data_IF_481080436215
#
_entry.id   IF_481080436215
#
_cell.length_a   1.000
_cell.length_b   1.000
_cell.length_c   1.000
_cell.angle_alpha   90.00
_cell.angle_beta   90.00
_cell.angle_gamma   90.00
#
_symmetry.space_group_name_H-M   'P 1'
#
loop_
_entity.id
_entity.type
_entity.pdbx_description
1 polymer ?
#
# COMPACT_ATOMS: atom_id res chain seq x y z
N UNK A 1 20.26 24.35 -13.91
CA UNK A 1 21.56 24.87 -13.65
C UNK A 1 22.10 24.26 -12.73
N UNK A 2 22.06 24.88 -11.36
CA UNK A 2 22.23 24.36 -10.49
C UNK A 2 22.77 23.23 -9.86
N UNK A 3 21.32 22.06 -10.07
CA UNK A 3 21.40 20.19 -10.51
C UNK A 3 22.60 19.89 -11.23
N UNK A 4 22.84 20.32 -12.56
CA UNK A 4 24.10 20.23 -13.21
C UNK A 4 26.06 20.22 -12.91
N UNK A 5 25.23 21.30 -12.83
CA UNK A 5 27.27 21.80 -11.94
C UNK A 5 27.37 21.21 -10.67
N UNK A 6 26.21 20.16 -10.07
CA UNK A 6 26.73 19.10 -8.82
C UNK A 6 27.29 18.02 -10.26
N UNK A 7 26.69 17.16 -10.33
CA UNK A 7 26.61 16.70 -11.80
C UNK A 7 27.99 16.37 -12.40
N UNK A 8 28.57 18.16 -12.26
CA UNK A 8 29.72 17.84 -12.90
C UNK A 8 30.93 17.91 -11.98
N UNK A 9 30.59 18.08 -10.35
CA UNK A 9 31.36 18.07 -9.57
C UNK A 9 31.30 16.39 -9.39
N UNK A 10 30.36 15.89 -9.06
CA UNK A 10 30.34 14.39 -8.90
C UNK A 10 31.61 13.28 -9.74
N UNK A 11 31.71 14.13 -11.76
CA UNK A 11 32.08 13.78 -12.65
C UNK A 11 33.62 13.91 -12.04
N UNK A 12 34.08 14.35 -12.01
CA UNK A 12 35.02 15.48 -11.14
C UNK A 12 35.75 14.61 -10.41
N UNK A 13 35.19 14.44 -9.22
CA UNK A 13 35.53 13.67 -8.19
C UNK A 13 35.24 11.90 -8.35
N UNK A 14 35.09 11.25 -9.38
CA UNK A 14 34.93 10.12 -10.15
C UNK A 14 36.26 9.98 -10.77
N UNK A 15 36.82 11.08 -11.56
CA UNK A 15 37.63 11.16 -12.75
C UNK A 15 39.00 11.31 -11.85
N UNK A 16 39.09 11.98 -10.39
CA UNK A 16 39.94 11.92 -9.76
C UNK A 16 40.19 10.89 -8.97
N UNK A 17 39.18 9.60 -8.35
CA UNK A 17 39.52 8.65 -7.60
C UNK A 17 40.46 7.64 -8.89
N UNK A 18 39.31 7.85 -10.08
CA UNK A 18 39.93 6.93 -10.65
C UNK A 18 41.27 6.62 -11.11
N UNK A 19 42.05 8.06 -11.40
CA UNK A 19 43.11 8.44 -11.60
C UNK A 19 44.50 7.89 -10.12
N UNK A 20 43.91 8.26 -9.32
CA UNK A 20 44.50 8.11 -7.87
C UNK A 20 44.64 6.23 -7.89
N UNK A 21 43.42 5.40 -7.82
CA UNK A 21 43.45 4.23 -7.57
C UNK A 21 42.50 3.30 -8.54
N UNK A 22 43.59 3.54 -9.90
CA UNK A 22 43.32 2.63 -11.27
C UNK A 22 43.01 1.18 -10.71
N UNK A 23 43.77 0.78 -9.81
CA UNK A 23 43.17 -0.94 -10.02
C UNK A 23 42.41 -1.55 -9.36
N UNK A 24 41.80 -0.28 -8.52
CA UNK A 24 40.26 -0.94 -7.57
C UNK A 24 39.12 -0.54 -8.79
N UNK A 25 39.40 0.49 -9.56
CA UNK A 25 38.08 0.32 -10.30
C UNK A 25 38.31 -0.23 -11.37
N UNK A 26 37.89 -1.94 -11.49
CA UNK A 26 37.09 -3.24 -12.68
C UNK A 26 36.21 -2.18 -13.68
N UNK A 27 35.76 -2.37 -14.84
CA UNK A 27 34.81 -2.17 -15.98
C UNK A 27 33.69 -2.11 -15.22
N UNK A 28 33.41 -3.04 -14.21
CA UNK A 28 32.14 -3.29 -14.20
C UNK A 28 31.49 -1.82 -13.57
N UNK A 29 32.28 -0.92 -12.77
CA UNK A 29 32.11 0.37 -12.11
C UNK A 29 32.08 1.30 -12.80
N UNK A 30 32.62 1.34 -13.99
CA UNK A 30 32.51 2.50 -14.72
C UNK A 30 31.17 2.32 -15.66
N UNK A 31 30.56 1.09 -15.58
CA UNK A 31 29.01 0.44 -16.49
C UNK A 31 28.28 1.26 -15.45
N UNK A 32 28.27 0.97 -14.20
CA UNK A 32 27.22 1.54 -13.37
C UNK A 32 27.35 3.04 -13.20
N UNK A 33 28.58 3.64 -13.39
CA UNK A 33 29.25 5.03 -13.03
C UNK A 33 28.30 5.79 -14.30
N UNK A 34 28.34 4.78 -15.67
CA UNK A 34 27.78 5.47 -16.70
C UNK A 34 26.17 5.95 -17.21
N UNK A 35 25.89 4.23 -16.54
CA UNK A 35 24.51 4.00 -16.07
C UNK A 35 23.61 5.22 -15.26
N UNK A 36 24.61 5.72 -13.76
CA UNK A 36 23.45 6.54 -13.34
C UNK A 36 23.74 8.01 -13.84
N UNK A 37 24.75 8.26 -14.84
CA UNK A 37 24.81 9.59 -15.10
C UNK A 37 24.00 9.89 -16.02
N UNK A 38 23.88 8.51 -17.18
CA UNK A 38 22.27 8.48 -18.06
C UNK A 38 21.17 8.94 -17.67
N UNK A 39 20.81 8.17 -16.42
CA UNK A 39 19.69 8.00 -15.43
C UNK A 39 19.33 9.13 -15.03
N UNK A 40 20.50 9.84 -14.38
CA UNK A 40 20.35 10.99 -13.78
C UNK A 40 20.03 12.20 -14.91
N UNK A 41 20.59 12.32 -16.11
CA UNK A 41 20.14 13.37 -16.97
C UNK A 41 18.69 13.02 -17.81
N UNK A 42 18.55 11.80 -17.66
CA UNK A 42 17.16 11.30 -18.30
C UNK A 42 15.95 12.02 -16.96
N UNK A 43 16.50 11.87 -15.48
CA UNK A 43 15.28 12.28 -14.33
C UNK A 43 15.31 13.65 -14.61
N UNK A 44 16.60 14.25 -14.91
CA UNK A 44 16.60 15.92 -14.55
C UNK A 44 15.59 16.13 -16.34
N UNK A 45 15.72 15.82 -17.55
CA UNK A 45 14.89 16.04 -18.19
C UNK A 45 13.29 15.96 -17.97
N UNK A 46 12.99 14.66 -17.10
CA UNK A 46 11.89 14.68 -16.88
C UNK A 46 11.13 15.46 -15.91
N UNK A 47 11.95 15.83 -14.82
CA UNK A 47 11.47 16.81 -14.05
C UNK A 47 11.21 18.24 -14.48
N UNK A 48 12.08 18.73 -15.97
CA UNK A 48 12.25 19.77 -16.28
C UNK A 48 11.65 20.40 -16.80
N UNK A 49 11.17 19.27 -18.34
CA UNK A 49 10.45 19.29 -19.58
C UNK A 49 8.82 18.93 -19.07
N UNK A 50 9.07 18.05 -18.37
CA UNK A 50 8.02 16.98 -18.83
C UNK A 50 7.25 16.73 -16.65
N UNK A 51 6.87 18.01 -16.35
CA UNK A 51 6.45 18.25 -15.09
C UNK A 51 5.39 17.82 -14.69
N UNK A 52 4.10 17.55 -15.57
CA UNK A 52 2.89 17.17 -15.10
C UNK A 52 2.83 15.47 -14.90
N UNK A 53 3.56 14.64 -16.38
CA UNK A 53 3.90 13.57 -15.93
C UNK A 53 4.54 12.99 -14.67
N UNK A 54 5.52 13.73 -14.69
CA UNK A 54 6.31 13.22 -13.31
C UNK A 54 5.60 13.11 -11.91
N UNK A 55 4.46 14.54 -11.66
CA UNK A 55 3.69 14.76 -10.81
C UNK A 55 2.59 13.67 -10.90
N UNK A 56 2.21 13.16 -11.92
CA UNK A 56 1.00 12.33 -11.40
C UNK A 56 1.32 10.54 -11.27
N UNK A 57 3.11 10.86 -11.53
CA UNK A 57 3.72 9.36 -11.29
C UNK A 57 4.01 9.34 -9.57
N UNK A 58 3.99 10.17 -9.26
CA UNK A 58 4.68 10.47 -7.91
C UNK A 58 3.43 10.63 -6.64
N UNK A 59 2.19 11.24 -7.41
CA UNK A 59 0.66 11.08 -6.78
C UNK A 59 0.64 9.90 -6.79
N UNK A 60 0.32 9.14 -7.78
CA UNK A 60 0.35 7.40 -7.79
C UNK A 60 0.94 6.56 -7.35
N UNK A 61 2.32 6.91 -6.75
CA UNK A 61 2.96 5.80 -5.66
C UNK A 61 2.37 6.49 -4.55
N UNK A 62 2.43 7.63 -4.27
CA UNK A 62 2.25 7.85 -2.37
C UNK A 62 0.11 7.89 -2.98
N UNK A 63 -0.52 7.59 -3.43
CA UNK A 63 -1.57 7.13 -3.45
C UNK A 63 -1.73 5.87 -3.12
N UNK A 64 -0.84 4.56 -3.99
CA UNK A 64 -0.51 3.36 -3.80
C UNK A 64 0.01 3.13 -2.31
N UNK A 65 1.10 3.91 -1.73
CA UNK A 65 0.96 4.05 -0.62
C UNK A 65 0.52 4.21 0.56
N UNK A 66 -0.31 4.90 0.48
CA UNK A 66 -1.45 5.88 1.06
C UNK A 66 -2.48 4.96 1.33
N UNK A 67 -2.99 4.18 0.32
CA UNK A 67 -4.12 3.66 -0.01
C UNK A 67 -4.01 2.42 1.42
N UNK A 68 -4.73 2.53 2.34
CA UNK A 68 -4.88 1.12 3.53
C UNK A 68 -5.90 0.06 2.55
N UNK A 69 -5.02 -1.29 2.86
CA UNK A 69 -5.85 -2.41 2.11
C UNK A 69 -7.32 -2.77 2.50
N UNK A 70 -7.79 -1.59 3.26
CA UNK A 70 -9.47 -1.35 3.54
C UNK A 70 -10.21 -0.69 2.26
N UNK A 71 -9.80 -0.08 1.64
CA UNK A 71 -10.49 0.75 0.83
C UNK A 71 -11.40 -0.14 -0.52
N UNK A 72 -10.99 -1.33 -0.49
CA UNK A 72 -11.52 -2.27 -1.62
C UNK A 72 -13.46 -2.46 -0.39
N UNK A 73 -13.47 -2.15 0.26
CA UNK A 73 -14.93 -1.76 0.91
C UNK A 73 -15.39 -0.36 0.45
N UNK A 74 -16.15 -0.93 -0.97
CA UNK A 74 -17.23 0.52 -0.51
C UNK A 74 -17.85 0.95 0.26
N UNK A 75 -17.26 2.40 0.37
CA UNK A 75 -17.19 3.91 1.04
C UNK A 75 -19.13 4.35 1.63
N UNK A 76 -19.72 3.54 1.67
CA UNK A 76 -21.11 3.65 1.63
C UNK A 76 -21.51 3.77 3.08
N UNK A 77 -22.05 4.32 3.88
CA UNK A 77 -22.14 4.91 4.60
C UNK A 77 -22.74 4.34 6.33
N UNK A 78 -22.65 3.04 5.96
CA UNK A 78 -23.55 1.77 6.93
C UNK A 78 -22.80 1.45 7.70
N UNK A 79 -22.56 1.96 8.92
CA UNK A 79 -21.60 1.71 10.39
C UNK A 79 -22.40 -0.25 10.59
N UNK A 80 -23.36 -0.07 10.24
CA UNK A 80 -23.83 -1.75 9.99
C UNK A 80 -22.94 -2.65 9.55
N UNK A 81 -22.32 -2.00 8.00
CA UNK A 81 -21.61 -3.18 7.27
C UNK A 81 -20.08 -3.06 7.53
N UNK A 82 -19.55 -2.16 8.12
CA UNK A 82 -18.31 -2.14 8.97
C UNK A 82 -18.26 -2.95 10.20
N UNK A 83 -19.53 -2.70 11.09
CA UNK A 83 -19.87 -4.28 11.78
C UNK A 83 -19.46 -5.69 11.83
N UNK A 84 -19.67 -5.51 10.22
CA UNK A 84 -20.12 -6.88 9.93
C UNK A 84 -19.30 -7.42 9.70
N UNK A 85 -18.37 -6.97 8.92
CA UNK A 85 -16.70 -7.04 8.46
C UNK A 85 -16.23 -7.50 9.67
N UNK A 86 -15.97 -6.29 10.59
CA UNK A 86 -15.12 -6.82 11.46
C UNK A 86 -15.87 -7.74 12.25
N UNK A 87 -16.67 -8.34 12.31
CA UNK A 87 -17.49 -9.64 12.85
C UNK A 87 -17.15 -10.37 12.11
N UNK A 88 -17.28 -10.50 10.81
CA UNK A 88 -16.90 -11.95 9.49
C UNK A 88 -15.43 -11.79 9.86
N UNK A 89 -14.19 -11.07 9.84
CA UNK A 89 -12.70 -11.14 10.20
C UNK A 89 -12.41 -11.78 11.51
N UNK A 90 -13.52 -11.61 12.64
CA UNK A 90 -13.01 -12.23 14.08
C UNK A 90 -13.58 -13.46 14.08
N UNK A 91 -14.51 -14.01 13.35
CA UNK A 91 -14.91 -15.64 13.42
C UNK A 91 -14.57 -16.29 12.13
N UNK A 92 -13.39 -15.87 11.24
CA UNK A 92 -12.97 -16.35 10.12
C UNK A 92 -13.83 -16.61 8.92
N UNK A 93 -14.85 -15.67 8.55
CA UNK A 93 -15.91 -15.48 8.02
C UNK A 93 -16.75 -16.84 7.53
N UNK A 94 -17.20 -17.62 8.86
CA UNK A 94 -18.07 -19.10 9.40
C UNK A 94 -19.44 -18.14 9.75
N UNK A 95 -20.40 -18.68 9.34
CA UNK A 95 -21.48 -18.48 10.38
C UNK A 95 -21.47 -19.17 11.85
N UNK A 96 -21.78 -18.56 12.43
CA UNK A 96 -22.11 -19.16 13.73
C UNK A 96 -22.54 -20.22 14.02
N UNK A 97 -23.90 -20.46 13.86
CA UNK A 97 -24.90 -21.14 14.07
C UNK A 97 -24.64 -22.53 13.25
N UNK A 98 -24.21 -22.70 11.81
CA UNK A 98 -24.18 -23.91 11.21
C UNK A 98 -22.55 -23.83 10.90
N UNK A 99 -21.48 -22.60 10.92
CA UNK A 99 -20.29 -23.40 10.40
C UNK A 99 -20.09 -23.11 8.82
N UNK A 100 -21.05 -22.86 8.09
CA UNK A 100 -20.35 -22.50 6.78
C UNK A 100 -20.14 -21.45 6.36
N UNK A 101 -18.96 -21.28 5.45
CA UNK A 101 -18.17 -19.76 4.85
C UNK A 101 -19.82 -18.60 4.26
N UNK A 102 -19.46 -17.46 4.94
CA UNK A 102 -20.05 -16.60 4.76
C UNK A 102 -19.47 -15.62 3.41
N UNK A 103 -20.05 -14.96 2.76
CA UNK A 103 -19.27 -14.18 1.46
C UNK A 103 -19.27 -12.81 2.16
N UNK A 104 -18.26 -12.10 1.41
CA UNK A 104 -18.13 -10.57 2.67
C UNK A 104 -18.76 -9.28 2.13
N UNK A 105 -19.52 -9.48 0.92
CA UNK A 105 -20.53 -8.33 0.37
C UNK A 105 -22.03 -9.16 -0.17
N UNK A 106 -22.46 -10.42 1.14
CA UNK A 106 -23.54 -10.45 1.00
C UNK A 106 -24.60 -9.87 2.21
N UNK A 107 -25.73 -9.43 1.86
CA UNK A 107 -26.25 -8.15 2.59
C UNK A 107 -27.48 -9.06 3.56
N UNK A 108 -27.21 -10.74 3.26
CA UNK A 108 -28.48 -11.41 3.77
C UNK A 108 -27.55 -11.78 5.09
N UNK A 109 -26.52 -11.52 5.42
CA UNK A 109 -26.15 -11.97 6.76
C UNK A 109 -26.37 -11.38 7.58
N UNK A 110 -26.97 -11.54 8.94
CA UNK A 110 -27.83 -10.78 10.20
C UNK A 110 -26.69 -10.97 11.22
N UNK A 111 -26.77 -9.68 12.05
CA UNK A 111 -26.03 -9.63 13.19
C UNK A 111 -27.08 -10.30 14.42
N UNK A 112 -26.44 -11.51 15.22
CA UNK A 112 -27.13 -11.88 16.43
C UNK A 112 -26.03 -11.94 17.31
N UNK A 113 -26.62 -11.86 18.40
CA UNK A 113 -25.84 -12.37 19.86
C UNK A 113 -26.01 -13.48 20.07
N UNK A 114 -24.52 -14.05 20.85
CA UNK A 114 -23.91 -15.45 21.00
C UNK A 114 -24.85 -15.78 22.08
N UNK A 115 -24.83 -14.74 23.00
CA UNK A 115 -25.85 -14.71 24.38
C UNK A 115 -26.61 -14.11 24.43
N UNK A 116 -28.07 -14.06 23.90
CA UNK A 116 -29.22 -13.17 23.88
C UNK A 116 -28.93 -12.28 25.39
N UNK A 117 -29.72 -10.91 25.12
CA UNK A 117 -30.05 -10.01 26.64
C UNK A 117 -30.59 -10.67 27.43
N UNK A 118 -31.91 -11.09 27.19
CA UNK A 118 -32.71 -11.47 27.57
C UNK A 118 -31.91 -12.94 28.99
N UNK A 119 -31.09 -13.65 28.81
CA UNK A 119 -30.59 -14.38 29.65
C UNK A 119 -29.22 -14.00 29.82
N UNK A 120 -28.50 -12.34 29.96
CA UNK A 120 -27.74 -11.26 30.83
C UNK A 120 -26.61 -11.51 30.19
N UNK A 121 -27.53 -11.62 28.43
CA UNK A 121 -25.71 -11.19 27.19
C UNK A 121 -25.53 -9.62 27.59
N UNK A 122 -24.27 -9.35 27.55
CA UNK A 122 -23.83 -8.12 27.41
C UNK A 122 -23.72 -7.33 26.00
N UNK A 123 -24.09 -5.97 25.44
CA UNK A 123 -24.25 -5.35 24.48
C UNK A 123 -22.56 -5.03 24.08
N UNK A 124 -21.89 -5.37 23.65
CA UNK A 124 -20.54 -5.84 23.34
C UNK A 124 -19.96 -6.39 22.05
N UNK A 125 -19.23 -6.26 21.57
CA UNK A 125 -18.82 -6.86 19.98
C UNK A 125 -18.41 -8.35 20.04
N UNK A 126 -17.90 -8.48 21.46
CA UNK A 126 -17.43 -9.86 21.81
C UNK A 126 -18.34 -10.73 21.97
N UNK A 127 -20.08 -10.45 22.35
CA UNK A 127 -21.33 -11.20 22.32
C UNK A 127 -22.02 -10.97 21.24
N UNK A 128 -21.36 -10.53 20.02
CA UNK A 128 -22.38 -10.60 18.76
C UNK A 128 -21.10 -11.33 17.55
N UNK A 129 -22.24 -12.16 16.52
CA UNK A 129 -21.52 -13.06 15.65
C UNK A 129 -22.32 -12.40 14.41
N UNK A 130 -22.10 -12.89 13.00
CA UNK A 130 -22.64 -12.66 12.23
C UNK A 130 -23.42 -14.42 11.81
N UNK A 131 -24.90 -14.33 11.43
CA UNK A 131 -25.64 -15.65 11.16
C UNK A 131 -25.97 -15.46 9.52
N UNK A 132 -26.30 -16.57 8.86
CA UNK A 132 -26.86 -16.96 7.52
C UNK A 132 -27.83 -16.54 7.89
N UNK A 133 -29.10 -15.90 6.55
CA UNK A 133 -30.30 -16.11 6.70
C UNK A 133 -30.85 -17.54 6.55
N UNK A 134 -30.18 -18.16 5.67
CA UNK A 134 -30.94 -19.91 6.23
C UNK A 134 -31.11 -20.51 7.08
N UNK A 135 -30.00 -19.68 8.38
CA UNK A 135 -30.21 -20.02 9.37
C UNK A 135 -30.66 -19.19 10.63
#
# INVERSE_FOLDING_TARGET
MKSLIILGIIIFIYYKLLKWYPEKFTNKYHIYFSIFIIGYIILYYLMNYQRNFIYKIFRNIKEMDERPLHDFIPYENNSMNILKYKLGINQGWKCLQCGNYLKSNDNNNHVTYIQPLEYGGKHDINNMGLKCNRC
#
